data_IF_139461722990
#
_entry.id   IF_139461722990
#
_cell.length_a   1.000
_cell.length_b   1.000
_cell.length_c   1.000
_cell.angle_alpha   90.00
_cell.angle_beta   90.00
_cell.angle_gamma   90.00
#
_symmetry.space_group_name_H-M   'P 1'
#
loop_
_entity.id
_entity.type
_entity.pdbx_description
1 polymer ?
#
# COMPACT_ATOMS: atom_id res chain seq x y z
N UNK A 1 70.53 -6.69 19.63
CA UNK A 1 69.25 -6.07 19.37
C UNK A 1 68.47 -6.41 18.18
N UNK A 2 67.58 -6.03 17.61
CA UNK A 2 66.03 -7.15 16.87
C UNK A 2 66.76 -6.98 15.39
N UNK A 3 66.06 -8.19 14.76
CA UNK A 3 66.01 -8.36 13.25
C UNK A 3 65.20 -7.39 12.49
N UNK A 4 65.51 -6.98 11.26
CA UNK A 4 64.99 -6.09 10.18
C UNK A 4 63.45 -6.95 9.71
N UNK A 5 62.18 -6.09 9.71
CA UNK A 5 60.92 -5.89 9.36
C UNK A 5 60.82 -5.50 8.22
N UNK A 6 61.10 -5.99 6.99
CA UNK A 6 60.21 -5.78 5.87
C UNK A 6 58.90 -5.82 5.34
N UNK A 7 58.40 -4.56 5.48
CA UNK A 7 57.03 -3.91 5.12
C UNK A 7 56.25 -3.73 3.91
N UNK A 8 55.01 -4.37 3.64
CA UNK A 8 54.22 -4.40 2.88
C UNK A 8 54.39 -3.53 1.65
N UNK A 9 53.89 -3.95 0.20
CA UNK A 9 53.48 -3.12 -0.61
C UNK A 9 52.37 -3.76 -1.75
N UNK A 10 51.19 -4.31 -1.13
CA UNK A 10 50.22 -4.99 -1.99
C UNK A 10 49.53 -3.78 -2.92
N UNK A 11 50.18 -4.16 -4.54
CA UNK A 11 49.22 -3.53 -5.26
C UNK A 11 48.42 -3.92 -6.03
N UNK A 12 47.19 -3.20 -5.16
CA UNK A 12 45.97 -3.55 -5.98
C UNK A 12 45.64 -2.97 -7.02
N UNK A 13 45.36 -3.45 -8.27
CA UNK A 13 45.14 -3.06 -9.99
C UNK A 13 43.60 -3.03 -9.69
N UNK A 14 43.27 -1.33 -10.04
CA UNK A 14 42.42 -0.48 -10.22
C UNK A 14 42.10 -0.82 -12.19
N UNK A 15 41.21 -1.16 -12.00
CA UNK A 15 40.34 -1.90 -13.46
C UNK A 15 39.35 -0.03 -13.90
N UNK A 16 39.59 0.46 -14.93
CA UNK A 16 38.82 1.22 -15.56
C UNK A 16 38.14 0.53 -16.28
N UNK A 17 36.67 0.25 -16.38
CA UNK A 17 35.62 -0.19 -17.56
C UNK A 17 34.88 0.65 -18.19
N UNK A 18 35.15 1.18 -19.40
CA UNK A 18 34.76 2.12 -20.68
C UNK A 18 32.96 2.48 -20.52
N UNK A 19 32.69 3.09 -20.91
CA UNK A 19 31.40 2.89 -21.47
C UNK A 19 30.97 3.13 -22.79
N UNK A 20 30.03 2.40 -22.85
CA UNK A 20 29.00 2.35 -24.22
C UNK A 20 27.79 2.32 -23.97
N UNK A 21 27.77 3.85 -24.75
CA UNK A 21 26.50 3.89 -25.45
C UNK A 21 25.89 3.38 -26.65
N UNK A 22 24.76 3.01 -26.63
CA UNK A 22 23.78 2.61 -27.60
C UNK A 22 22.54 3.03 -27.51
N UNK A 23 21.52 3.46 -27.35
CA UNK A 23 20.92 4.48 -28.62
C UNK A 23 19.71 3.57 -28.93
N UNK A 24 18.52 4.52 -29.10
CA UNK A 24 17.35 4.57 -29.66
C UNK A 24 16.22 3.48 -28.85
N UNK A 25 15.04 3.80 -28.55
CA UNK A 25 13.48 3.71 -28.64
C UNK A 25 12.34 4.53 -28.66
N UNK A 26 11.48 4.87 -29.45
CA UNK A 26 10.53 5.79 -28.54
C UNK A 26 9.62 4.65 -27.26
N UNK A 27 8.74 5.48 -26.34
CA UNK A 27 7.51 5.90 -26.06
C UNK A 27 6.26 4.61 -26.57
N UNK A 28 6.40 3.65 -26.13
CA UNK A 28 4.90 3.23 -25.91
C UNK A 28 4.55 2.15 -24.37
N UNK A 29 3.32 2.72 -24.02
CA UNK A 29 3.03 2.39 -22.49
C UNK A 29 2.90 1.21 -22.64
N UNK A 30 3.00 -0.20 -22.12
CA UNK A 30 2.39 -1.64 -21.56
C UNK A 30 2.73 -1.27 -20.11
N UNK A 31 1.04 -1.38 -19.80
CA UNK A 31 0.70 -1.01 -18.79
C UNK A 31 0.98 -2.86 -17.75
N UNK A 32 1.60 -2.90 -17.16
CA UNK A 32 2.14 -3.80 -16.28
C UNK A 32 0.86 -4.51 -15.16
N UNK A 33 -0.46 -5.17 -15.64
CA UNK A 33 -1.33 -5.84 -14.68
C UNK A 33 -0.74 -6.68 -13.61
N UNK A 34 -1.34 -5.91 -12.60
CA UNK A 34 -0.51 -6.10 -10.73
C UNK A 34 -0.42 -7.68 -10.63
N UNK A 35 0.27 -8.21 -11.26
CA UNK A 35 0.95 -9.48 -10.48
C UNK A 35 0.82 -9.83 -9.08
N UNK A 36 0.16 -11.06 -9.10
CA UNK A 36 0.14 -11.40 -7.43
C UNK A 36 1.36 -11.70 -6.58
N UNK A 37 2.26 -10.63 -6.72
CA UNK A 37 2.99 -10.57 -5.14
C UNK A 37 2.46 -10.69 -4.05
N UNK A 38 2.99 -11.03 -3.11
CA UNK A 38 2.76 -11.03 -1.58
C UNK A 38 2.18 -9.81 -1.30
N UNK A 39 0.97 -9.50 -0.66
CA UNK A 39 1.18 -7.90 -0.57
C UNK A 39 1.65 -7.11 0.08
N UNK A 40 2.34 -6.20 -0.70
CA UNK A 40 3.66 -5.99 0.09
C UNK A 40 2.88 -4.65 0.72
N UNK A 41 2.95 -4.52 1.96
CA UNK A 41 2.19 -3.62 2.50
C UNK A 41 2.45 -1.82 1.81
N UNK A 42 1.30 -1.79 1.58
CA UNK A 42 0.76 -0.77 1.38
C UNK A 42 0.46 0.70 1.82
N UNK A 43 1.15 1.58 1.36
CA UNK A 43 0.75 3.41 2.02
C UNK A 43 -0.42 3.93 1.94
N UNK A 44 -0.69 5.14 2.68
CA UNK A 44 -2.17 5.54 1.64
C UNK A 44 -1.93 5.98 0.12
N UNK A 45 -1.00 6.59 0.03
CA UNK A 45 -1.09 6.96 -1.37
C UNK A 45 -0.97 5.80 -2.57
N UNK A 46 -0.73 4.63 -1.94
CA UNK A 46 -0.45 3.79 -2.93
C UNK A 46 -1.94 2.92 -3.28
N UNK A 47 -2.78 3.36 -1.82
CA UNK A 47 -4.09 2.94 -2.46
C UNK A 47 -5.48 3.86 -2.78
N UNK A 48 -4.36 5.18 -2.46
CA UNK A 48 -5.36 6.79 -3.34
C UNK A 48 -5.08 5.91 -5.02
N UNK A 49 -4.02 5.96 -5.35
CA UNK A 49 -3.38 5.53 -6.87
C UNK A 49 -4.47 4.65 -7.28
N UNK A 50 -5.01 3.75 -6.59
CA UNK A 50 -5.90 3.00 -7.03
C UNK A 50 -7.54 3.08 -6.87
N UNK A 51 -7.60 4.17 -6.61
CA UNK A 51 -9.06 5.03 -6.77
C UNK A 51 -9.14 6.38 -7.62
N UNK A 52 -10.37 6.85 -8.30
CA UNK A 52 -10.50 7.60 -8.84
C UNK A 52 -10.11 9.24 -7.75
N UNK A 53 -9.64 10.06 -8.86
CA UNK A 53 -9.29 11.45 -7.69
C UNK A 53 -8.43 10.87 -6.79
N UNK A 54 -7.86 10.29 -6.93
CA UNK A 54 -6.89 9.66 -5.28
C UNK A 54 -7.12 9.54 -4.71
N UNK A 55 -8.62 8.97 -4.33
CA UNK A 55 -9.28 8.50 -3.07
C UNK A 55 -10.19 9.19 -2.37
N UNK A 56 -10.11 10.28 -2.84
CA UNK A 56 -11.13 12.15 -2.40
C UNK A 56 -12.56 11.20 -2.32
N UNK A 57 -12.92 11.07 -0.97
CA UNK A 57 -14.40 11.22 -0.73
C UNK A 57 -14.56 9.25 -0.39
N UNK A 58 -13.43 8.81 -0.71
CA UNK A 58 -13.47 7.06 0.07
C UNK A 58 -13.05 6.48 1.10
N UNK A 59 -13.16 6.05 1.84
CA UNK A 59 -13.04 5.61 3.38
C UNK A 59 -11.94 4.31 3.13
N UNK A 60 -10.82 5.08 4.18
CA UNK A 60 -9.57 4.36 4.52
C UNK A 60 -9.18 3.87 5.89
N UNK A 61 -8.66 2.91 6.29
CA UNK A 61 -8.14 2.76 7.39
C UNK A 61 -6.90 1.99 7.46
N UNK A 62 -6.34 2.17 8.55
CA UNK A 62 -5.38 1.19 9.02
C UNK A 62 -5.40 -0.45 9.41
N UNK A 63 -4.55 -1.30 8.77
CA UNK A 63 -4.65 -2.31 9.20
C UNK A 63 -5.24 -2.62 10.48
N UNK A 64 -4.65 -2.23 11.85
CA UNK A 64 -4.43 -2.81 13.02
C UNK A 64 -5.76 -1.68 13.80
N UNK A 65 -6.02 -1.12 13.21
CA UNK A 65 -7.82 -0.78 14.05
C UNK A 65 -8.25 -1.43 13.98
N UNK A 66 -9.39 -0.90 14.62
CA UNK A 66 -10.78 -1.63 15.38
C UNK A 66 -11.28 -1.96 13.89
N UNK A 67 -12.64 -2.71 13.79
CA UNK A 67 -13.46 -2.83 12.61
C UNK A 67 -14.48 -1.29 13.05
N UNK A 68 -14.76 -0.99 12.14
CA UNK A 68 -15.53 0.35 11.37
C UNK A 68 -14.93 1.65 11.70
N UNK A 69 -13.38 1.57 12.51
CA UNK A 69 -12.86 2.75 12.44
C UNK A 69 -12.31 2.95 10.81
N UNK A 70 -12.33 4.12 10.29
CA UNK A 70 -11.96 4.27 8.84
C UNK A 70 -11.56 6.41 8.89
N UNK A 71 -11.03 6.61 8.10
CA UNK A 71 -11.22 8.39 7.65
C UNK A 71 -11.69 8.43 6.11
N UNK A 72 -12.85 9.20 5.83
CA UNK A 72 -13.14 9.43 4.81
C UNK A 72 -12.04 10.44 4.30
N UNK A 73 -11.36 10.17 2.85
CA UNK A 73 -10.20 11.08 2.45
C UNK A 73 -11.25 12.47 2.01
N UNK A 74 -10.21 13.63 1.94
CA UNK A 74 -10.88 15.32 2.07
C UNK A 74 -9.84 15.40 1.01
N UNK A 75 -8.35 15.80 0.92
CA UNK A 75 -7.88 15.96 0.15
C UNK A 75 -6.26 15.80 0.42
N UNK A 76 -5.50 15.08 -0.63
CA UNK A 76 -4.29 14.52 -1.32
C UNK A 76 -3.30 15.46 -1.82
N UNK A 77 -2.27 16.29 -1.24
CA UNK A 77 -1.30 16.70 -1.32
C UNK A 77 -0.15 15.32 -2.01
N UNK A 78 0.23 15.67 -2.79
CA UNK A 78 1.48 14.45 -3.25
C UNK A 78 2.59 15.36 -3.59
N UNK A 79 4.08 14.83 -3.04
CA UNK A 79 5.15 15.12 -3.48
C UNK A 79 5.92 14.79 -4.56
N UNK A 80 6.60 14.93 -5.62
CA UNK A 80 7.40 14.58 -6.73
C UNK A 80 7.35 13.47 -7.32
N UNK A 81 7.00 12.60 -6.15
CA UNK A 81 7.54 10.88 -6.27
C UNK A 81 5.66 10.01 -6.24
N UNK A 82 4.86 10.97 -6.16
CA UNK A 82 3.78 10.72 -5.94
C UNK A 82 3.56 9.26 -4.84
N UNK A 83 4.32 8.72 -4.54
CA UNK A 83 4.30 7.62 -3.28
C UNK A 83 4.04 8.53 -1.71
N UNK A 84 4.40 9.38 -1.93
CA UNK A 84 4.56 10.46 -0.75
C UNK A 84 4.34 11.98 -0.68
N UNK A 85 3.17 12.11 0.58
CA UNK A 85 2.14 13.18 0.66
C UNK A 85 1.80 13.80 2.07
N UNK A 86 1.58 14.00 1.96
CA UNK A 86 -0.02 14.92 2.85
C UNK A 86 -0.99 14.68 2.63
N UNK A 87 -2.07 14.06 3.58
CA UNK A 87 -3.33 13.64 3.38
C UNK A 87 -4.26 14.66 4.33
N UNK A 88 -5.74 14.66 4.25
CA UNK A 88 -6.25 15.30 4.77
C UNK A 88 -7.85 14.66 4.94
N UNK A 89 -8.50 14.49 6.07
CA UNK A 89 -9.86 13.78 5.62
C UNK A 89 -10.90 13.75 7.71
N UNK A 90 -11.47 12.82 7.54
CA UNK A 90 -12.38 13.07 8.73
C UNK A 90 -12.11 11.68 9.06
N UNK A 91 -11.84 11.56 10.74
CA UNK A 91 -12.28 10.51 11.39
C UNK A 91 -13.09 10.02 11.73
N UNK A 92 -13.78 8.83 11.75
CA UNK A 92 -14.99 8.27 11.82
C UNK A 92 -14.70 6.74 12.51
N UNK A 93 -15.16 7.04 13.58
CA UNK A 93 -15.35 5.93 14.49
C UNK A 93 -16.60 5.06 14.98
N UNK A 94 -17.10 4.16 15.21
CA UNK A 94 -18.33 3.34 15.17
C UNK A 94 -19.28 4.50 16.45
N UNK A 95 -20.24 4.36 16.53
CA UNK A 95 -20.85 5.42 17.49
C UNK A 95 -20.45 6.47 18.03
N UNK A 96 -19.48 7.15 17.47
CA UNK A 96 -19.48 8.20 17.30
C UNK A 96 -19.15 9.36 16.37
N UNK A 97 -20.13 10.47 16.13
CA UNK A 97 -19.98 11.39 15.34
C UNK A 97 -18.86 11.66 14.58
N UNK A 98 -18.90 11.71 13.70
CA UNK A 98 -18.06 12.44 12.90
C UNK A 98 -16.78 13.53 12.88
N UNK A 99 -15.50 13.05 12.98
CA UNK A 99 -14.98 14.33 13.78
C UNK A 99 -14.61 15.31 12.64
N UNK A 100 -13.79 16.32 13.35
CA UNK A 100 -13.32 17.42 12.38
C UNK A 100 -12.51 17.00 11.49
N UNK A 101 -12.58 17.60 10.12
CA UNK A 101 -11.67 17.59 8.90
C UNK A 101 -10.04 17.83 9.56
N UNK A 102 -9.35 16.72 9.77
CA UNK A 102 -7.79 16.85 10.12
C UNK A 102 -6.56 16.39 9.41
N UNK A 103 -5.58 16.48 9.15
CA UNK A 103 -4.55 16.04 9.11
C UNK A 103 -4.31 14.09 9.74
N UNK A 104 -4.06 13.55 8.72
CA UNK A 104 -4.17 12.01 8.35
C UNK A 104 -2.32 11.85 8.93
N UNK A 105 -2.54 11.66 10.71
CA UNK A 105 -1.16 10.98 11.03
C UNK A 105 -0.70 9.52 10.35
N UNK A 106 0.48 9.79 10.05
CA UNK A 106 1.00 8.51 9.22
C UNK A 106 1.05 8.03 7.93
N UNK A 107 0.20 8.90 7.13
CA UNK A 107 -0.32 8.58 5.37
C UNK A 107 0.73 7.57 5.19
N UNK A 108 1.99 7.85 5.26
CA UNK A 108 2.90 7.42 4.59
C UNK A 108 3.80 6.16 5.55
N UNK A 109 2.88 5.21 6.29
CA UNK A 109 3.28 4.34 6.71
C UNK A 109 2.93 3.29 5.95
N UNK A 110 3.10 1.98 5.97
CA UNK A 110 2.98 0.92 5.07
C UNK A 110 1.83 -0.16 6.02
N UNK A 111 0.41 0.70 6.47
CA UNK A 111 -0.41 0.17 7.26
C UNK A 111 -1.98 0.37 6.65
N UNK A 112 -2.19 0.87 5.46
CA UNK A 112 -3.33 1.19 5.25
C UNK A 112 -4.23 0.51 3.85
N UNK A 113 -5.52 0.25 3.91
CA UNK A 113 -5.86 -0.72 3.40
C UNK A 113 -7.46 0.68 3.13
N UNK A 114 -7.44 0.06 1.54
CA UNK A 114 -9.23 0.45 1.41
C UNK A 114 -10.18 -0.03 2.20
N UNK A 115 -11.25 0.73 2.19
CA UNK A 115 -12.52 -0.02 3.11
C UNK A 115 -13.86 0.11 2.02
N UNK A 116 -14.50 -1.12 1.19
CA UNK A 116 -15.10 -0.30 0.05
C UNK A 116 -16.21 0.46 0.77
N UNK A 117 -17.17 1.04 0.23
CA UNK A 117 -18.53 1.82 0.71
C UNK A 117 -19.94 0.70 0.40
N UNK A 118 -19.42 -0.46 0.22
CA UNK A 118 -20.65 -1.46 -0.17
C UNK A 118 -21.51 -1.40 1.52
N UNK A 119 -22.57 -2.38 1.26
CA UNK A 119 -23.34 -2.11 2.45
C UNK A 119 -22.78 -3.29 3.71
N UNK A 120 -22.57 -1.95 4.74
CA UNK A 120 -22.12 -2.55 5.94
C UNK A 120 -21.45 -4.12 6.54
N UNK A 121 -22.84 -4.68 6.21
CA UNK A 121 -22.79 -6.34 5.95
C UNK A 121 -21.98 -7.25 5.35
N UNK A 122 -21.00 -6.40 4.53
CA UNK A 122 -19.97 -7.48 3.41
C UNK A 122 -19.03 -8.14 5.02
N UNK A 123 -18.35 -7.42 6.11
CA UNK A 123 -17.80 -7.34 7.23
C UNK A 123 -17.94 -8.81 7.66
N UNK A 124 -19.12 -9.02 7.87
CA UNK A 124 -19.26 -10.36 9.05
C UNK A 124 -19.65 -11.64 8.27
N UNK A 125 -19.08 -11.66 6.39
CA UNK A 125 -19.51 -13.31 6.35
C UNK A 125 -18.21 -13.78 5.20
N UNK A 126 -16.90 -13.12 6.11
CA UNK A 126 -15.79 -14.01 5.83
C UNK A 126 -15.20 -14.96 6.80
N UNK A 127 -15.39 -15.45 8.24
CA UNK A 127 -15.55 -15.55 9.09
C UNK A 127 -16.25 -16.89 9.01
N UNK A 128 -17.43 -16.75 8.81
CA UNK A 128 -18.22 -17.81 9.19
C UNK A 128 -18.80 -18.49 8.05
N UNK A 129 -18.44 -19.01 7.00
CA UNK A 129 -18.63 -20.04 6.17
C UNK A 129 -18.24 -21.73 6.35
N UNK A 130 -18.30 -21.74 7.80
CA UNK A 130 -18.41 -23.34 8.01
C UNK A 130 -19.84 -23.54 7.07
N UNK A 131 -19.35 -24.23 6.01
CA UNK A 131 -20.31 -25.71 5.22
C UNK A 131 -21.32 -26.17 6.05
N UNK A 132 -22.64 -25.24 5.50
CA UNK A 132 -23.77 -25.93 5.77
C UNK A 132 -24.50 -26.45 4.13
N UNK A 133 -24.09 -27.67 3.86
CA UNK A 133 -24.52 -27.81 2.42
C UNK A 133 -26.00 -28.23 2.39
N UNK A 134 -26.86 -27.40 1.69
CA UNK A 134 -28.28 -27.69 1.89
C UNK A 134 -28.77 -29.28 1.63
N UNK A 135 -28.74 -30.18 2.63
CA UNK A 135 -28.91 -31.73 2.02
C UNK A 135 -30.47 -31.17 1.67
N UNK A 136 -30.40 -31.78 0.04
CA UNK A 136 -31.66 -31.88 -0.74
C UNK A 136 -32.18 -32.69 -0.62
N UNK A 137 -33.08 -33.06 0.65
CA UNK A 137 -34.35 -33.69 0.78
C UNK A 137 -35.67 -33.28 1.26
N UNK A 138 -36.36 -33.63 0.39
CA UNK A 138 -38.35 -33.75 0.64
C UNK A 138 -38.85 -32.38 0.87
N UNK A 139 -40.34 -33.37 0.22
CA UNK A 139 -41.45 -32.40 0.04
C UNK A 139 -41.42 -31.69 -1.30
N UNK A 140 -43.12 -31.88 -2.33
CA UNK A 140 -44.17 -32.76 -2.28
C UNK A 140 -44.46 -33.68 -3.60
N UNK A 141 -44.79 -34.87 -3.11
CA UNK A 141 -45.96 -34.99 -3.26
C UNK A 141 -47.09 -35.36 -4.66
#
# INVERSE_FOLDING_TARGET
>A
MTTSSSSTMLLLRRAMATAAKNAGAATTEVAKAPGTGNPKKKNLFDVARLLPGWGIGHKVAKSHWKPHSYYKLYDVKLRKDAGHGVAWGIYHEEGVEAGKLQKISGANKRCWKYVADGPERTWQFVASQKTVVPDKEKMES
#
